data_IF_798620151017
#
_entry.id   IF_798620151017
#
_cell.length_a   1.000
_cell.length_b   1.000
_cell.length_c   1.000
_cell.angle_alpha   90.00
_cell.angle_beta   90.00
_cell.angle_gamma   90.00
#
_symmetry.space_group_name_H-M   'P 1'
#
loop_
_entity.id
_entity.type
_entity.pdbx_description
1 polymer ?
#
# COMPACT_ATOMS: atom_id res chain seq x y z
N UNK A 1 -10.40 -2.23 13.37
CA UNK A 1 -11.35 -1.55 14.30
C UNK A 1 -11.28 -2.40 15.88
N UNK A 2 -10.76 -1.73 17.07
CA UNK A 2 -10.74 -2.56 18.45
C UNK A 2 -11.80 -2.15 18.88
N UNK A 3 -13.27 -3.64 18.91
CA UNK A 3 -14.51 -3.30 18.99
C UNK A 3 -14.16 -3.81 20.48
N UNK A 4 -14.15 -3.18 21.39
CA UNK A 4 -14.05 -3.47 22.87
C UNK A 4 -15.98 -3.08 23.97
N UNK A 5 -16.04 -4.34 24.07
CA UNK A 5 -17.81 -4.42 23.88
C UNK A 5 -17.69 -4.30 25.82
N UNK A 6 -17.93 -3.35 26.50
CA UNK A 6 -17.64 -3.13 28.12
C UNK A 6 -18.41 -3.96 28.76
N UNK A 7 -18.25 -4.38 30.37
CA UNK A 7 -18.92 -5.75 30.84
C UNK A 7 -19.94 -5.09 32.00
N UNK A 8 -19.98 -3.91 31.75
CA UNK A 8 -20.30 -3.10 33.45
C UNK A 8 -21.38 -1.67 32.65
N UNK A 9 -23.04 -2.00 33.51
CA UNK A 9 -23.74 -1.02 32.65
C UNK A 9 -23.05 0.61 33.82
N UNK A 10 -23.03 1.70 33.34
CA UNK A 10 -22.92 2.50 33.79
C UNK A 10 -24.17 3.39 33.76
N UNK A 11 -24.57 4.49 34.58
CA UNK A 11 -25.92 5.42 34.31
C UNK A 11 -25.68 6.00 32.80
N UNK A 12 -26.41 6.38 32.58
CA UNK A 12 -26.47 6.99 31.29
C UNK A 12 -27.28 7.79 31.48
N UNK A 13 -26.46 8.88 31.31
CA UNK A 13 -27.42 10.37 31.28
C UNK A 13 -27.72 10.64 29.82
N UNK A 14 -28.90 11.49 29.81
CA UNK A 14 -29.52 11.23 28.32
C UNK A 14 -28.87 12.68 27.76
N UNK A 15 -28.50 12.51 26.45
CA UNK A 15 -27.82 13.69 25.54
C UNK A 15 -28.00 14.92 25.43
N UNK A 16 -29.93 15.18 25.62
CA UNK A 16 -30.24 16.19 25.70
C UNK A 16 -30.13 16.80 26.94
N UNK A 17 -29.82 16.41 27.82
CA UNK A 17 -29.52 17.26 29.51
C UNK A 17 -27.68 17.88 29.49
N UNK A 18 -27.37 16.76 28.70
CA UNK A 18 -25.97 17.18 28.55
C UNK A 18 -25.04 18.21 27.50
N UNK A 19 -26.16 18.48 26.67
CA UNK A 19 -25.92 19.72 25.76
C UNK A 19 -26.64 21.07 26.44
N UNK A 20 -27.92 20.97 26.91
CA UNK A 20 -28.23 22.01 27.72
C UNK A 20 -27.16 22.33 29.15
N UNK A 21 -26.42 21.32 29.17
CA UNK A 21 -25.57 21.72 30.65
C UNK A 21 -23.98 22.23 30.38
N UNK A 22 -23.58 21.87 28.59
CA UNK A 22 -22.61 22.56 28.08
C UNK A 22 -22.82 24.02 27.46
N UNK A 23 -24.09 24.17 26.75
CA UNK A 23 -24.50 25.66 26.49
C UNK A 23 -24.74 26.33 27.60
N UNK A 24 -25.25 25.81 28.67
CA UNK A 24 -25.13 26.45 30.53
C UNK A 24 -23.56 27.35 30.44
N UNK A 25 -22.93 26.22 30.40
CA UNK A 25 -21.40 26.65 30.81
C UNK A 25 -20.56 28.06 29.55
N UNK A 26 -20.73 27.59 28.35
CA UNK A 26 -20.29 28.05 27.17
C UNK A 26 -20.62 29.91 26.43
N UNK A 27 -22.27 29.50 27.09
CA UNK A 27 -23.29 30.98 26.88
C UNK A 27 -23.26 31.86 28.33
N UNK A 28 -23.35 30.82 29.36
CA UNK A 28 -23.86 31.92 30.33
C UNK A 28 -22.65 31.74 31.48
N UNK A 29 -21.76 31.52 31.36
CA UNK A 29 -20.31 31.45 32.17
C UNK A 29 -20.17 30.80 33.65
N UNK A 30 -21.24 30.18 33.51
CA UNK A 30 -21.41 29.30 34.60
C UNK A 30 -20.22 28.00 35.08
N UNK A 31 -19.92 28.09 36.35
CA UNK A 31 -18.90 26.78 36.76
C UNK A 31 -19.47 25.35 36.76
N UNK A 32 -18.65 24.75 36.21
CA UNK A 32 -19.01 23.54 35.64
C UNK A 32 -19.41 22.59 36.95
N UNK A 33 -18.90 22.97 37.97
CA UNK A 33 -19.34 21.98 39.42
C UNK A 33 -20.96 22.80 39.98
N UNK A 34 -21.06 23.68 39.70
CA UNK A 34 -22.38 24.25 39.88
C UNK A 34 -23.56 23.51 38.73
N UNK A 35 -22.98 23.95 37.89
CA UNK A 35 -23.87 23.67 36.63
C UNK A 35 -24.15 21.90 36.39
N UNK A 36 -23.24 21.18 36.86
CA UNK A 36 -23.34 19.30 37.14
C UNK A 36 -24.42 19.21 38.03
N UNK A 37 -24.07 20.08 39.26
CA UNK A 37 -25.11 19.72 40.26
C UNK A 37 -26.95 20.31 40.04
N UNK A 38 -27.24 21.03 39.31
CA UNK A 38 -28.16 21.84 38.82
C UNK A 38 -29.02 20.79 37.86
N UNK A 39 -28.19 20.04 37.14
CA UNK A 39 -28.63 18.88 36.11
C UNK A 39 -28.50 17.22 36.53
N UNK A 40 -28.13 17.71 38.05
CA UNK A 40 -28.01 16.36 38.04
C UNK A 40 -27.47 15.03 37.50
N UNK A 41 -25.90 16.09 37.40
CA UNK A 41 -25.20 15.02 36.44
C UNK A 41 -24.20 14.31 37.72
N UNK A 42 -24.03 12.88 37.43
CA UNK A 42 -23.18 12.33 38.35
C UNK A 42 -21.47 12.74 38.42
N UNK A 43 -20.76 12.79 39.37
CA UNK A 43 -19.62 13.32 38.87
C UNK A 43 -18.84 13.23 38.56
N UNK A 44 -19.39 11.54 38.05
CA UNK A 44 -18.21 10.31 37.23
C UNK A 44 -18.86 10.00 35.78
N UNK A 45 -19.97 11.28 35.32
CA UNK A 45 -20.38 11.53 33.81
C UNK A 45 -20.01 13.22 33.40
N UNK A 46 -18.52 13.45 34.04
CA UNK A 46 -17.59 14.94 33.20
C UNK A 46 -17.08 14.47 32.48
N UNK A 47 -16.68 13.45 32.25
CA UNK A 47 -15.64 12.87 30.99
C UNK A 47 -16.28 12.37 29.63
N UNK A 48 -17.61 12.08 29.43
CA UNK A 48 -18.10 11.01 28.44
C UNK A 48 -19.13 11.97 27.59
N UNK A 49 -20.04 12.86 27.29
CA UNK A 49 -20.98 13.06 26.14
C UNK A 49 -21.10 14.45 25.88
N UNK A 50 -19.99 15.17 25.50
CA UNK A 50 -20.43 16.71 25.08
C UNK A 50 -19.71 15.83 23.74
N UNK A 51 -20.62 16.25 22.60
CA UNK A 51 -19.87 15.79 21.39
C UNK A 51 -18.70 16.59 20.79
N UNK A 52 -17.89 16.63 21.90
CA UNK A 52 -16.39 17.75 21.28
C UNK A 52 -16.03 16.17 21.62
N UNK A 53 -15.36 15.56 20.67
CA UNK A 53 -14.23 13.89 20.52
C UNK A 53 -13.14 14.26 20.86
N UNK A 54 -13.02 13.70 22.69
CA UNK A 54 -11.96 13.92 23.26
C UNK A 54 -10.20 13.82 22.83
N UNK A 55 -10.37 13.48 21.07
CA UNK A 55 -9.56 12.68 20.06
C UNK A 55 -9.57 13.70 19.01
N UNK A 56 -9.99 14.92 19.51
CA UNK A 56 -9.99 16.14 17.80
C UNK A 56 -9.10 17.05 18.15
N UNK A 57 -8.18 16.49 17.44
CA UNK A 57 -7.11 17.67 17.33
C UNK A 57 -6.98 18.78 16.32
N UNK A 58 -7.52 18.23 15.32
CA UNK A 58 -7.56 19.20 14.03
C UNK A 58 -8.83 19.68 13.87
N UNK A 59 -9.39 20.75 12.69
CA UNK A 59 -10.37 21.77 12.69
C UNK A 59 -11.17 20.83 11.99
N UNK A 60 -12.62 20.61 11.60
CA UNK A 60 -12.96 19.94 10.54
C UNK A 60 -12.75 20.28 8.65
N UNK A 61 -12.53 21.40 9.16
CA UNK A 61 -11.35 21.94 7.76
C UNK A 61 -9.93 20.94 7.31
N UNK A 62 -9.51 21.17 8.30
CA UNK A 62 -7.91 20.47 8.35
C UNK A 62 -8.55 19.22 8.05
N UNK A 63 -9.03 18.41 8.78
CA UNK A 63 -9.53 16.94 8.90
C UNK A 63 -10.17 16.82 7.45
N UNK A 64 -10.83 17.43 6.84
CA UNK A 64 -11.30 17.40 5.05
C UNK A 64 -9.83 17.36 4.37
N UNK A 65 -9.00 18.32 4.65
CA UNK A 65 -7.87 18.33 3.66
C UNK A 65 -6.64 17.14 3.68
N UNK A 66 -6.65 16.66 4.85
CA UNK A 66 -6.21 14.99 5.27
C UNK A 66 -6.86 14.02 4.90
N UNK A 67 -8.37 14.31 4.40
CA UNK A 67 -8.77 12.85 4.16
C UNK A 67 -8.93 13.25 2.55
N UNK A 68 -9.26 14.46 1.71
CA UNK A 68 -8.75 14.27 0.42
C UNK A 68 -7.13 14.02 -0.03
N UNK A 69 -5.97 14.51 1.20
CA UNK A 69 -4.82 13.95 0.50
C UNK A 69 -4.68 12.32 0.14
N UNK A 70 -4.71 11.45 1.70
CA UNK A 70 -5.55 10.34 1.48
C UNK A 70 -5.84 9.05 0.58
N UNK A 71 -7.08 10.05 -0.01
CA UNK A 71 -7.89 9.40 -0.69
C UNK A 71 -6.94 9.49 -2.08
N UNK A 72 -6.54 10.70 -2.76
CA UNK A 72 -5.52 10.66 -3.78
C UNK A 72 -4.37 10.08 -3.61
N UNK A 73 -3.64 9.83 -2.15
CA UNK A 73 -2.89 8.75 -2.13
C UNK A 73 -2.69 7.29 -2.16
N UNK A 74 -4.34 7.14 -2.16
CA UNK A 74 -4.92 5.84 -2.69
C UNK A 74 -4.83 5.71 -3.98
N UNK A 75 -5.57 6.47 -4.64
CA UNK A 75 -5.70 6.68 -6.18
C UNK A 75 -4.19 6.66 -6.96
N UNK A 76 -3.03 6.89 -6.45
CA UNK A 76 -1.52 7.10 -7.24
C UNK A 76 -1.19 5.95 -6.76
N UNK A 77 -1.02 5.37 -5.68
CA UNK A 77 -0.17 4.30 -5.65
C UNK A 77 -1.13 3.29 -4.30
N UNK A 78 -0.34 2.31 -4.23
CA UNK A 78 -1.34 0.88 -3.22
C UNK A 78 -1.49 1.38 -1.36
N UNK A 79 -1.62 2.87 -1.61
CA UNK A 79 -2.66 3.45 -0.19
C UNK A 79 -1.67 3.80 1.09
N UNK A 80 -2.03 4.51 2.25
CA UNK A 80 -1.31 4.84 2.90
C UNK A 80 -1.03 3.57 4.21
N UNK A 81 -0.56 2.76 4.69
CA UNK A 81 -0.84 2.03 6.26
C UNK A 81 -1.28 3.15 7.46
N UNK A 82 -2.12 2.45 7.94
CA UNK A 82 -2.43 2.97 9.39
C UNK A 82 -1.21 4.21 10.01
N UNK A 83 -0.05 3.60 9.98
CA UNK A 83 1.30 4.11 10.38
C UNK A 83 2.11 5.31 9.81
N UNK A 84 1.35 5.07 8.34
CA UNK A 84 2.20 6.28 7.70
C UNK A 84 1.34 7.47 7.96
N UNK A 85 -0.26 7.40 7.41
CA UNK A 85 -1.37 8.56 7.90
C UNK A 85 -1.06 9.12 9.57
N UNK A 86 -0.68 8.14 10.19
CA UNK A 86 0.12 8.92 11.77
C UNK A 86 0.63 9.32 11.55
N UNK A 87 1.96 9.51 10.90
CA UNK A 87 3.19 10.31 10.65
C UNK A 87 3.02 11.24 9.80
N UNK A 88 2.07 11.04 9.06
CA UNK A 88 1.78 11.95 8.01
C UNK A 88 0.95 13.23 9.00
N UNK A 89 0.48 12.34 9.96
CA UNK A 89 -0.46 13.84 10.48
C UNK A 89 0.03 14.26 11.45
N UNK A 90 0.84 14.04 12.39
CA UNK A 90 1.88 14.53 13.05
C UNK A 90 2.69 15.37 12.22
N UNK A 91 3.18 15.47 11.03
CA UNK A 91 3.90 16.39 10.09
C UNK A 91 3.21 17.10 9.73
N UNK A 92 1.93 17.19 9.25
CA UNK A 92 0.81 18.12 9.10
C UNK A 92 0.75 18.91 10.61
N UNK A 93 0.60 18.60 11.54
CA UNK A 93 0.05 19.21 12.42
C UNK A 93 1.87 20.40 12.90
N UNK A 94 2.80 19.27 12.80
CA UNK A 94 4.10 20.48 12.78
C UNK A 94 3.87 21.98 11.87
N UNK A 95 3.46 21.13 10.82
CA UNK A 95 4.18 22.24 9.55
C UNK A 95 2.88 23.67 10.39
N UNK A 96 2.07 23.25 9.99
CA UNK A 96 0.36 24.10 10.90
C UNK A 96 0.57 25.09 12.01
N UNK A 97 1.80 24.58 12.99
CA UNK A 97 2.21 24.77 14.31
C UNK A 97 0.98 24.74 14.72
N UNK A 98 0.27 23.57 15.26
CA UNK A 98 -0.90 22.89 15.92
C UNK A 98 -0.69 22.02 17.32
N UNK A 99 -1.28 22.58 18.48
CA UNK A 99 -0.78 22.07 20.06
C UNK A 99 -1.46 20.50 19.83
N UNK A 100 -0.08 19.41 19.59
CA UNK A 100 -0.62 18.08 19.74
C UNK A 100 -0.25 17.30 21.27
N UNK A 101 -0.81 16.73 21.34
CA UNK A 101 -0.71 15.78 22.52
C UNK A 101 0.64 15.50 22.78
N UNK A 102 1.61 15.29 24.03
CA UNK A 102 2.61 15.09 24.18
C UNK A 102 3.24 13.53 23.49
N UNK A 103 2.48 12.36 23.71
CA UNK A 103 2.93 11.27 23.40
C UNK A 103 2.88 11.02 22.20
N UNK A 104 2.01 12.43 21.00
CA UNK A 104 2.60 12.36 19.60
C UNK A 104 4.20 12.78 18.88
N UNK A 105 4.53 13.75 20.01
CA UNK A 105 5.93 14.79 19.90
C UNK A 105 6.55 12.68 20.03
N UNK A 106 6.97 12.25 21.41
CA UNK A 106 7.54 11.20 21.52
C UNK A 106 7.75 10.17 20.45
N UNK A 107 6.30 9.85 19.95
CA UNK A 107 6.56 8.84 18.71
C UNK A 107 6.47 8.85 17.54
N UNK A 108 6.64 10.89 17.59
CA UNK A 108 6.58 11.43 15.96
C UNK A 108 5.30 10.61 15.38
N UNK A 109 4.45 10.60 15.63
CA UNK A 109 2.85 9.72 15.14
C UNK A 109 1.78 10.25 15.91
N UNK A 110 1.13 10.53 15.06
CA UNK A 110 -0.72 10.56 15.61
C UNK A 110 -0.77 9.15 16.91
N UNK A 111 -1.31 9.34 18.05
CA UNK A 111 -1.85 8.34 18.89
C UNK A 111 -2.94 7.14 17.70
N UNK A 112 -3.27 6.36 18.42
CA UNK A 112 -4.56 5.14 17.31
C UNK A 112 -5.41 5.34 18.03
N UNK A 113 -5.85 5.79 19.29
CA UNK A 113 -7.25 6.26 19.52
C UNK A 113 -8.17 7.88 18.82
N UNK A 114 -7.21 8.42 18.38
CA UNK A 114 -7.42 9.41 17.51
C UNK A 114 -7.41 8.98 16.26
N UNK A 115 -6.80 8.23 15.88
CA UNK A 115 -6.98 7.78 14.22
C UNK A 115 -8.27 6.63 14.22
N UNK A 116 -8.28 5.87 15.16
CA UNK A 116 -9.74 5.50 15.08
C UNK A 116 -10.95 6.25 15.39
N UNK A 117 -10.69 7.15 16.40
CA UNK A 117 -12.07 8.36 15.43
C UNK A 117 -12.07 9.15 14.70
N UNK A 118 -11.05 9.73 14.04
CA UNK A 118 -10.90 10.21 12.48
C UNK A 118 -11.47 9.06 11.96
N UNK A 119 -11.35 8.05 11.50
CA UNK A 119 -11.99 7.03 10.69
C UNK A 119 -13.08 7.19 10.96
N UNK A 120 -13.93 6.98 12.15
CA UNK A 120 -15.20 6.77 12.22
C UNK A 120 -16.12 8.35 11.66
N UNK A 121 -15.79 9.23 11.82
CA UNK A 121 -16.19 10.82 11.23
C UNK A 121 -15.65 10.49 10.09
N UNK A 122 -14.48 9.92 9.50
CA UNK A 122 -14.58 10.01 8.10
C UNK A 122 -14.85 8.79 7.65
N UNK A 123 -16.06 8.60 6.61
CA UNK A 123 -16.66 7.27 6.30
C UNK A 123 -16.72 7.32 5.29
N UNK A 124 -15.66 7.67 4.62
CA UNK A 124 -15.11 7.55 3.41
C UNK A 124 -13.71 6.63 3.44
N UNK A 125 -13.00 6.71 4.39
CA UNK A 125 -11.84 6.02 4.67
C UNK A 125 -12.14 4.91 5.32
N UNK A 126 -11.85 3.54 5.00
CA UNK A 126 -11.63 2.12 5.72
C UNK A 126 -10.50 1.70 5.71
N UNK A 127 -10.25 0.61 6.76
CA UNK A 127 -9.00 0.09 6.76
C UNK A 127 -9.34 -1.45 6.11
N UNK A 128 -8.39 -1.91 5.25
CA UNK A 128 -9.12 -3.06 4.65
C UNK A 128 -7.17 -3.61 4.50
N UNK A 129 -7.15 -5.24 4.74
CA UNK A 129 -6.03 -5.98 4.21
C UNK A 129 -6.15 -6.04 3.09
N UNK A 130 -5.17 -6.04 2.04
CA UNK A 130 -4.54 -5.80 0.74
C UNK A 130 -5.23 -7.29 0.60
N UNK A 131 -5.88 -8.00 -0.30
CA UNK A 131 -6.41 -8.88 -0.80
C UNK A 131 -5.44 -9.56 -2.07
N UNK A 132 -4.69 -10.01 -1.63
CA UNK A 132 -3.72 -10.01 -3.53
C UNK A 132 -4.17 -11.53 -3.72
N UNK A 133 -4.84 -11.22 -5.36
CA UNK A 133 -5.28 -12.09 -6.36
C UNK A 133 -4.22 -12.70 -6.85
N UNK A 134 -4.40 -14.24 -7.34
CA UNK A 134 -3.60 -15.01 -7.95
C UNK A 134 -2.88 -14.62 -9.10
N UNK A 135 -3.80 -13.40 -9.50
CA UNK A 135 -3.13 -12.68 -10.90
C UNK A 135 -1.82 -11.89 -10.17
N UNK A 136 -1.86 -11.11 -9.09
CA UNK A 136 -0.86 -10.48 -8.64
C UNK A 136 0.24 -10.58 -8.10
N UNK A 137 0.34 -11.90 -8.38
CA UNK A 137 1.63 -12.72 -7.74
C UNK A 137 2.25 -13.70 -8.93
N UNK A 138 4.23 -13.13 -9.19
CA UNK A 138 4.19 -13.24 -10.30
C UNK A 138 5.52 -14.28 -9.45
N UNK A 139 5.78 -15.37 -10.76
CA UNK A 139 7.33 -15.71 -10.74
C UNK A 139 7.71 -15.92 -11.74
N UNK A 140 9.18 -15.68 -11.84
CA UNK A 140 10.15 -15.15 -12.54
C UNK A 140 11.44 -15.85 -12.91
N UNK A 141 11.87 -16.48 -13.67
CA UNK A 141 13.12 -17.62 -13.77
C UNK A 141 13.76 -17.33 -15.00
N UNK A 142 14.67 -17.67 -14.74
CA UNK A 142 16.09 -18.04 -15.90
C UNK A 142 16.12 -19.44 -16.14
N UNK A 143 16.24 -19.66 -17.65
CA UNK A 143 16.38 -20.94 -18.23
C UNK A 143 17.56 -20.45 -19.50
N UNK A 144 17.89 -21.35 -19.31
CA UNK A 144 19.33 -22.01 -20.43
C UNK A 144 18.31 -22.31 -21.96
N UNK A 145 18.62 -21.55 -22.92
CA UNK A 145 17.72 -22.40 -24.11
C UNK A 145 19.49 -22.63 -24.92
N UNK A 146 19.62 -24.07 -25.35
CA UNK A 146 20.71 -24.10 -26.36
C UNK A 146 20.47 -24.00 -27.85
N UNK A 147 21.04 -22.94 -28.43
CA UNK A 147 20.52 -22.46 -29.84
C UNK A 147 20.66 -23.56 -30.97
N UNK A 148 21.55 -25.25 -30.54
CA UNK A 148 21.87 -26.27 -30.98
C UNK A 148 21.00 -26.84 -31.39
N UNK A 149 20.40 -27.23 -32.63
CA UNK A 149 19.53 -27.90 -33.32
C UNK A 149 20.54 -29.45 -33.73
N UNK A 150 20.27 -30.45 -32.82
CA UNK A 150 20.81 -31.63 -32.95
C UNK A 150 20.12 -32.53 -34.06
N UNK A 151 20.24 -32.21 -35.74
CA UNK A 151 19.23 -32.48 -37.16
C UNK A 151 19.59 -34.07 -36.86
N UNK A 152 18.86 -35.19 -37.06
CA UNK A 152 18.86 -36.44 -36.68
C UNK A 152 19.45 -36.75 -38.26
N UNK A 153 19.44 -36.04 -39.70
CA UNK A 153 20.24 -36.12 -40.82
C UNK A 153 20.04 -35.14 -41.61
N UNK A 154 21.42 -34.35 -42.26
CA UNK A 154 22.00 -33.36 -42.56
C UNK A 154 22.37 -33.56 -44.06
N UNK A 155 22.38 -33.07 -45.08
CA UNK A 155 22.63 -32.96 -46.18
C UNK A 155 23.55 -32.28 -46.77
N UNK A 156 24.83 -32.56 -47.06
CA UNK A 156 26.29 -32.11 -47.41
C UNK A 156 26.78 -32.19 -48.57
N UNK A 157 27.63 -31.32 -49.00
CA UNK A 157 28.15 -31.25 -50.43
C UNK A 157 29.39 -32.74 -50.15
N UNK A 158 28.84 -33.67 -51.24
CA UNK A 158 29.46 -35.05 -51.64
C UNK A 158 31.22 -34.87 -51.46
N UNK A 159 32.25 -35.47 -50.38
CA UNK A 159 33.27 -35.66 -49.97
C UNK A 159 33.36 -33.93 -48.86
N UNK A 160 32.20 -33.91 -48.32
CA UNK A 160 32.63 -32.46 -47.24
C UNK A 160 33.16 -33.07 -45.74
N UNK A 161 34.54 -33.66 -45.62
CA UNK A 161 34.30 -34.13 -44.08
C UNK A 161 34.14 -33.65 -42.60
N UNK A 162 34.20 -31.89 -42.88
CA UNK A 162 34.37 -31.51 -41.52
C UNK A 162 33.05 -31.10 -41.03
N UNK A 163 31.20 -31.70 -41.08
CA UNK A 163 30.42 -31.50 -40.78
C UNK A 163 29.65 -31.22 -39.69
N UNK A 164 30.80 -31.90 -38.90
CA UNK A 164 30.88 -31.92 -36.71
C UNK A 164 31.60 -30.97 -36.61
N UNK A 165 32.65 -29.90 -37.22
CA UNK A 165 32.87 -28.65 -36.74
C UNK A 165 32.23 -27.40 -36.75
N UNK A 166 30.77 -27.47 -37.56
CA UNK A 166 29.70 -26.68 -37.86
C UNK A 166 28.82 -26.91 -36.43
N UNK A 167 28.57 -27.87 -35.88
CA UNK A 167 27.59 -27.97 -35.13
C UNK A 167 28.19 -28.11 -33.56
N UNK A 168 29.30 -28.14 -33.67
CA UNK A 168 30.19 -27.72 -32.18
C UNK A 168 30.35 -26.32 -31.90
N UNK A 169 30.85 -25.54 -33.13
CA UNK A 169 30.72 -24.10 -33.12
C UNK A 169 29.84 -23.08 -32.67
N UNK A 170 28.35 -23.86 -32.29
CA UNK A 170 27.03 -23.59 -31.83
C UNK A 170 26.80 -23.88 -30.82
N UNK A 171 27.74 -24.81 -30.08
CA UNK A 171 27.09 -25.96 -29.17
C UNK A 171 27.61 -25.34 -27.34
N UNK A 172 28.10 -23.94 -27.73
CA UNK A 172 29.06 -23.02 -26.37
C UNK A 172 27.91 -21.52 -26.69
N UNK A 173 27.36 -21.71 -26.70
CA UNK A 173 26.53 -20.26 -26.99
C UNK A 173 24.68 -20.85 -26.23
N UNK A 174 25.08 -20.47 -25.13
CA UNK A 174 23.51 -20.38 -24.16
C UNK A 174 23.16 -19.38 -23.87
N UNK A 175 21.66 -19.18 -24.34
CA UNK A 175 20.86 -18.17 -24.60
C UNK A 175 19.81 -18.33 -23.27
N UNK A 176 19.88 -16.81 -22.74
CA UNK A 176 19.16 -17.26 -21.24
C UNK A 176 17.59 -16.56 -21.85
N UNK A 177 16.70 -17.33 -21.19
CA UNK A 177 15.39 -16.97 -21.38
C UNK A 177 15.31 -16.62 -20.26
N UNK A 178 14.19 -15.71 -19.79
CA UNK A 178 13.89 -14.83 -18.71
C UNK A 178 12.31 -14.97 -18.82
N UNK A 179 11.69 -15.81 -18.45
CA UNK A 179 10.06 -16.11 -18.90
C UNK A 179 9.53 -15.65 -17.11
N UNK A 180 8.62 -14.60 -16.93
CA UNK A 180 7.46 -14.26 -15.56
C UNK A 180 6.16 -15.02 -16.46
N UNK A 181 5.92 -16.03 -15.29
CA UNK A 181 4.55 -16.25 -15.14
C UNK A 181 3.26 -16.02 -14.06
N UNK A 182 2.31 -15.85 -13.97
CA UNK A 182 1.79 -15.22 -13.13
C UNK A 182 1.09 -16.72 -12.22
N UNK A 183 0.78 -16.72 -11.08
CA UNK A 183 0.00 -17.55 -10.25
C UNK A 183 -1.36 -17.83 -10.75
N UNK A 184 -2.30 -16.84 -11.83
CA UNK A 184 -3.29 -17.32 -12.79
C UNK A 184 -2.93 -17.58 -13.98
N UNK A 185 -1.73 -18.10 -13.67
CA UNK A 185 -1.48 -18.49 -15.55
C UNK A 185 -1.51 -17.65 -16.57
N UNK A 186 -1.48 -16.45 -16.22
CA UNK A 186 -0.76 -15.20 -17.16
C UNK A 186 0.61 -15.51 -17.34
N UNK A 187 1.15 -15.01 -18.85
CA UNK A 187 2.68 -15.25 -18.93
C UNK A 187 2.71 -13.69 -19.89
N UNK A 188 4.03 -13.19 -19.47
CA UNK A 188 5.05 -12.24 -20.26
C UNK A 188 5.61 -12.89 -21.36
N UNK A 189 5.70 -12.41 -22.56
CA UNK A 189 6.12 -12.79 -23.46
C UNK A 189 7.71 -13.05 -23.14
N UNK A 190 8.55 -14.17 -23.41
CA UNK A 190 9.80 -14.28 -22.94
C UNK A 190 10.58 -13.55 -23.17
N UNK A 191 12.00 -12.90 -22.23
CA UNK A 191 12.70 -11.83 -22.73
C UNK A 191 14.10 -13.04 -22.61
N UNK A 192 14.71 -12.26 -23.84
CA UNK A 192 16.21 -13.55 -24.05
C UNK A 192 17.24 -12.49 -24.40
N UNK A 193 18.41 -12.95 -23.89
CA UNK A 193 19.57 -12.94 -23.60
C UNK A 193 20.63 -13.25 -23.97
N UNK A 194 20.87 -12.71 -25.19
CA UNK A 194 22.28 -13.63 -25.87
C UNK A 194 23.17 -13.02 -25.72
N UNK A 195 24.33 -14.40 -25.34
CA UNK A 195 25.49 -13.91 -24.88
C UNK A 195 26.48 -13.87 -26.45
N UNK A 196 26.27 -12.23 -27.02
CA UNK A 196 26.84 -12.05 -28.01
C UNK A 196 26.81 -10.53 -27.77
N UNK A 197 27.49 -9.80 -28.40
CA UNK A 197 28.08 -8.19 -28.72
C UNK A 197 26.83 -7.83 -29.43
N UNK A 198 26.56 -8.13 -30.72
CA UNK A 198 25.47 -7.72 -32.00
C UNK A 198 24.50 -8.21 -31.63
N UNK A 199 23.45 -7.95 -31.40
CA UNK A 199 22.07 -8.50 -31.81
C UNK A 199 21.40 -8.44 -33.28
N UNK A 200 20.62 -9.28 -33.41
CA UNK A 200 20.10 -9.05 -34.97
C UNK A 200 18.40 -9.45 -34.76
N UNK A 201 18.12 -8.35 -35.14
CA UNK A 201 16.28 -8.67 -35.71
C UNK A 201 15.62 -10.30 -35.91
N UNK A 202 16.71 -11.06 -36.40
CA UNK A 202 16.01 -12.57 -37.17
C UNK A 202 16.49 -13.49 -35.69
N UNK A 203 17.07 -13.38 -34.58
CA UNK A 203 17.30 -14.37 -33.91
C UNK A 203 16.13 -14.22 -32.62
N UNK A 204 14.66 -13.83 -33.35
CA UNK A 204 13.67 -13.68 -32.44
C UNK A 204 12.62 -14.49 -33.33
N UNK A 205 13.23 -14.94 -34.73
CA UNK A 205 12.11 -15.79 -35.60
C UNK A 205 11.92 -16.62 -35.03
N UNK A 206 10.49 -17.01 -35.10
CA UNK A 206 9.84 -18.19 -34.08
C UNK A 206 9.23 -17.97 -32.82
N UNK A 207 9.72 -16.63 -32.21
CA UNK A 207 9.82 -16.79 -30.81
C UNK A 207 7.83 -16.44 -30.61
N UNK A 208 7.41 -16.58 -29.60
CA UNK A 208 6.59 -15.74 -29.27
C UNK A 208 6.25 -14.51 -29.20
N UNK A 209 4.68 -13.79 -30.14
CA UNK A 209 4.67 -12.36 -30.48
C UNK A 209 4.74 -11.98 -28.96
N UNK A 210 5.13 -10.67 -29.23
CA UNK A 210 5.67 -9.78 -28.20
C UNK A 210 6.66 -10.31 -27.45
N UNK A 211 7.95 -11.19 -27.93
CA UNK A 211 9.27 -11.81 -27.48
C UNK A 211 9.86 -10.32 -27.59
N UNK A 212 10.98 -10.14 -26.86
CA UNK A 212 12.13 -9.05 -26.89
C UNK A 212 13.20 -9.85 -26.47
N UNK A 213 14.33 -9.23 -27.00
CA UNK A 213 15.95 -9.27 -26.67
C UNK A 213 16.94 -8.67 -26.67
N UNK A 214 18.10 -9.00 -25.74
CA UNK A 214 19.00 -8.00 -25.94
C UNK A 214 20.20 -9.03 -25.55
N UNK A 215 21.68 -8.09 -26.44
CA UNK A 215 22.79 -8.50 -26.13
C UNK A 215 23.16 -8.56 -24.59
N UNK A 216 24.18 -9.38 -24.00
CA UNK A 216 24.32 -9.14 -22.64
C UNK A 216 25.52 -8.52 -22.42
N UNK A 217 26.08 -7.53 -23.22
CA UNK A 217 26.99 -6.32 -23.05
C UNK A 217 26.55 -5.13 -23.05
N UNK A 218 24.58 -5.01 -22.78
CA UNK A 218 24.48 -3.63 -23.09
C UNK A 218 24.16 -3.22 -21.96
N UNK A 219 24.70 -2.97 -20.79
CA UNK A 219 24.63 -2.56 -19.71
C UNK A 219 23.94 -0.99 -19.98
N UNK A 220 23.40 -0.56 -19.81
CA UNK A 220 22.62 1.12 -19.48
C UNK A 220 23.89 2.07 -19.25
#
# INVERSE_FOLDING_TARGET
>A
MRNYKRKTKRAITPQNIIKNAVDAVLLEGKSIRKTAKDFNIPDTAKSNNVMVSKYQVFTDLQEGLLEQYVTKAFDIYYGLSPKEVRKLVYQYGKANSIKMPHKWSANEAAGEDWFSAYLKRHKKLSIRKPELESGDIWNMDETGITTVQTPDHIVARKGFKQIGRVILAERDNLVTVAVAVSASGNSIPPFFIFPRVKFKSYFLNGAPDGSAGKPIWLDD
#
